data_IF_885538242257
#
_entry.id   IF_885538242257
#
_cell.length_a   1.000
_cell.length_b   1.000
_cell.length_c   1.000
_cell.angle_alpha   90.00
_cell.angle_beta   90.00
_cell.angle_gamma   90.00
#
_symmetry.space_group_name_H-M   'P 1'
#
loop_
_entity.id
_entity.type
_entity.pdbx_description
1 polymer ?
#
# COMPACT_ATOMS: atom_id res chain seq x y z
N UNK A 1 21.10 -25.14 22.28
CA UNK A 1 20.40 -25.24 23.60
C UNK A 1 19.83 -25.93 24.62
N UNK A 2 20.45 -25.70 25.62
CA UNK A 2 21.01 -26.62 27.10
C UNK A 2 19.72 -27.40 27.48
N UNK A 3 20.00 -28.18 28.15
CA UNK A 3 19.04 -29.35 28.53
C UNK A 3 17.78 -28.63 29.62
N UNK A 4 18.54 -27.61 30.58
CA UNK A 4 17.31 -26.42 30.88
C UNK A 4 16.53 -26.00 30.35
N UNK A 5 16.89 -25.24 28.62
CA UNK A 5 15.87 -24.64 28.39
C UNK A 5 14.73 -25.75 27.53
N UNK A 6 15.37 -26.62 27.18
CA UNK A 6 14.46 -28.02 26.80
C UNK A 6 13.51 -28.58 27.84
N UNK A 7 13.80 -28.38 28.64
CA UNK A 7 12.67 -28.90 30.08
C UNK A 7 11.61 -27.67 30.53
N UNK A 8 12.03 -26.63 30.31
CA UNK A 8 11.22 -25.46 30.17
C UNK A 8 10.41 -25.50 28.64
N UNK A 9 11.03 -25.33 27.56
CA UNK A 9 9.98 -25.20 26.69
C UNK A 9 8.96 -26.56 26.74
N UNK A 10 9.34 -27.79 27.52
CA UNK A 10 8.17 -28.88 27.18
C UNK A 10 7.58 -28.43 28.62
N UNK A 11 8.02 -27.65 29.02
CA UNK A 11 6.82 -27.38 30.76
C UNK A 11 5.72 -26.36 30.72
N UNK A 12 6.36 -25.86 29.37
CA UNK A 12 5.66 -24.47 28.93
C UNK A 12 4.47 -25.17 27.92
N UNK A 13 5.11 -25.82 27.19
CA UNK A 13 3.93 -26.49 26.05
C UNK A 13 2.88 -27.30 27.12
N UNK A 14 2.86 -28.36 27.86
CA UNK A 14 2.16 -28.54 28.37
C UNK A 14 0.82 -27.50 29.63
N UNK A 15 1.84 -26.49 29.88
CA UNK A 15 0.68 -25.46 30.36
C UNK A 15 -0.30 -25.04 29.04
N UNK A 16 0.48 -24.76 27.99
CA UNK A 16 -0.49 -23.78 26.92
C UNK A 16 -1.56 -25.11 26.67
N UNK A 17 -1.54 -26.29 26.77
CA UNK A 17 -2.71 -27.30 26.51
C UNK A 17 -3.66 -27.63 27.61
N UNK A 18 -2.95 -27.62 29.22
CA UNK A 18 -4.07 -27.40 29.86
C UNK A 18 -5.02 -25.96 30.25
N UNK A 19 -3.91 -24.72 30.15
CA UNK A 19 -4.66 -23.59 29.28
C UNK A 19 -6.04 -23.67 28.19
N UNK A 20 -6.01 -23.96 26.86
CA UNK A 20 -5.99 -24.19 26.33
C UNK A 20 -7.41 -24.84 26.35
N UNK A 21 -7.22 -26.10 26.82
CA UNK A 21 -8.92 -27.23 27.77
C UNK A 21 -9.38 -26.49 28.88
N UNK A 22 -8.92 -25.87 29.45
CA UNK A 22 -10.07 -25.03 30.29
C UNK A 22 -10.52 -23.66 29.58
N UNK A 23 -10.17 -23.14 29.11
CA UNK A 23 -10.65 -21.79 28.26
C UNK A 23 -11.53 -22.52 26.71
N UNK A 24 -11.17 -23.27 26.53
CA UNK A 24 -11.74 -23.83 24.88
C UNK A 24 -13.73 -23.32 25.16
N UNK A 25 -14.19 -22.95 26.30
CA UNK A 25 -15.49 -23.07 26.49
C UNK A 25 -16.34 -21.28 26.97
N UNK A 26 -15.10 -20.50 26.67
CA UNK A 26 -14.53 -18.94 27.78
C UNK A 26 -13.96 -18.21 26.80
N UNK A 27 -13.29 -18.62 26.33
CA UNK A 27 -12.70 -17.92 25.09
C UNK A 27 -12.18 -18.06 23.52
N UNK A 28 -12.51 -17.38 22.86
CA UNK A 28 -11.85 -17.92 21.49
C UNK A 28 -10.87 -17.46 21.09
N UNK A 29 -9.78 -19.19 21.34
CA UNK A 29 -8.71 -18.99 20.93
C UNK A 29 -8.01 -18.72 19.74
N UNK A 30 -7.47 -17.73 19.53
CA UNK A 30 -7.27 -17.08 17.76
C UNK A 30 -5.66 -17.05 18.22
N UNK A 31 -5.34 -17.53 16.74
CA UNK A 31 -4.01 -17.85 16.66
C UNK A 31 -3.16 -16.50 16.21
N UNK A 32 -2.15 -17.00 15.42
CA UNK A 32 -1.88 -15.09 14.69
C UNK A 32 -2.54 -14.89 13.68
N UNK A 33 -2.49 -13.59 13.64
CA UNK A 33 -2.85 -13.08 11.96
C UNK A 33 -2.51 -12.87 11.04
N UNK A 34 -1.61 -13.67 10.51
CA UNK A 34 -0.93 -13.43 9.16
C UNK A 34 -1.56 -12.65 8.12
N UNK A 35 -0.85 -12.04 7.23
CA UNK A 35 -0.76 -11.19 5.85
C UNK A 35 -0.77 -12.43 5.16
N UNK A 36 -1.75 -13.19 4.63
CA UNK A 36 -1.61 -14.17 3.43
C UNK A 36 -1.50 -13.88 2.16
N UNK A 37 -1.98 -12.57 1.84
CA UNK A 37 -2.21 -11.81 0.35
C UNK A 37 -1.81 -10.46 0.71
N UNK A 38 -1.82 -9.92 -0.42
CA UNK A 38 -2.04 -8.20 -1.02
C UNK A 38 -2.58 -7.69 -1.74
N UNK A 39 -3.97 -7.12 -2.06
CA UNK A 39 -3.78 -6.68 -2.93
C UNK A 39 -3.22 -5.32 -3.64
N UNK A 40 -3.31 -5.47 -4.71
CA UNK A 40 -2.47 -4.52 -5.38
C UNK A 40 -3.06 -3.03 -5.54
N UNK A 41 -2.57 -1.82 -5.06
CA UNK A 41 -3.04 -0.40 -5.06
C UNK A 41 -3.08 0.24 -6.27
N UNK A 42 -2.66 -0.48 -7.54
CA UNK A 42 -2.18 0.16 -9.10
C UNK A 42 -1.26 0.80 -9.22
N UNK A 43 -0.28 0.77 -8.59
CA UNK A 43 1.13 1.57 -8.24
C UNK A 43 1.97 0.81 -7.55
N UNK A 44 3.03 -0.02 -8.34
CA UNK A 44 3.80 -0.07 -7.37
C UNK A 44 4.89 0.15 -6.17
N UNK A 45 5.31 1.89 -6.55
CA UNK A 45 5.85 2.04 -5.78
C UNK A 45 4.81 2.56 -3.98
N UNK A 46 3.25 2.70 -4.22
CA UNK A 46 2.25 2.70 -3.56
C UNK A 46 2.09 1.56 -2.80
N UNK A 47 2.43 0.42 -3.38
CA UNK A 47 2.33 -1.22 -3.23
C UNK A 47 3.70 -1.01 -1.78
N UNK A 48 5.01 -0.69 -2.24
CA UNK A 48 5.79 -0.37 -1.33
C UNK A 48 5.82 0.47 -0.59
N UNK A 49 5.44 1.45 -0.11
CA UNK A 49 4.65 2.64 0.96
C UNK A 49 3.79 1.60 1.69
N UNK A 50 3.43 0.99 1.65
CA UNK A 50 1.95 0.05 2.31
C UNK A 50 2.45 -1.01 2.88
N UNK A 51 3.38 -1.79 2.55
CA UNK A 51 4.05 -3.35 2.67
C UNK A 51 5.11 -3.18 2.85
N UNK A 52 6.22 -2.61 2.37
CA UNK A 52 7.23 -2.58 2.38
C UNK A 52 8.72 -3.30 0.77
N UNK A 53 7.47 -3.94 -0.50
CA UNK A 53 7.43 -4.05 -1.28
C UNK A 53 6.84 -3.73 -2.23
N UNK A 54 7.26 -3.81 -3.96
CA UNK A 54 6.76 -3.33 -5.03
C UNK A 54 5.92 -4.41 -5.09
N UNK A 55 5.74 -6.07 -4.85
CA UNK A 55 4.68 -7.10 -5.18
C UNK A 55 3.53 -7.09 -3.71
N UNK A 56 3.74 -6.16 -3.06
CA UNK A 56 2.84 -5.63 -2.13
C UNK A 56 1.61 -5.28 -2.24
N UNK A 57 0.90 -4.10 -0.92
CA UNK A 57 -0.03 -3.45 -1.71
C UNK A 57 -1.09 -3.73 0.12
N UNK A 58 -2.12 -3.36 -0.53
CA UNK A 58 -3.22 -3.50 0.65
C UNK A 58 -2.90 -4.91 1.25
N UNK A 59 -2.86 -5.05 2.80
CA UNK A 59 -2.84 -6.10 3.28
C UNK A 59 -4.22 -6.44 3.76
N UNK A 60 -4.55 -7.97 3.14
CA UNK A 60 -5.94 -8.61 3.56
C UNK A 60 -6.76 -8.74 4.79
N UNK A 61 -5.42 -8.71 6.07
CA UNK A 61 -6.10 -8.90 7.37
C UNK A 61 -5.83 -7.84 8.49
N UNK A 62 -6.14 -6.59 7.61
CA UNK A 62 -5.61 -5.18 8.21
C UNK A 62 -6.49 -4.55 7.95
N UNK A 63 -6.37 -3.15 8.90
CA UNK A 63 -7.40 -1.84 8.56
C UNK A 63 -6.30 -0.87 8.04
N UNK A 64 -6.80 -0.09 6.74
CA UNK A 64 -6.09 1.25 6.39
C UNK A 64 -7.04 2.62 6.40
N UNK A 65 -6.29 3.52 6.50
CA UNK A 65 -6.73 4.67 6.56
C UNK A 65 -6.49 5.48 6.06
N UNK A 66 -7.41 6.10 5.35
CA UNK A 66 -6.91 7.47 3.69
C UNK A 66 -7.17 9.05 4.36
N UNK A 67 -6.53 9.56 4.43
CA UNK A 67 -6.51 11.02 4.79
C UNK A 67 -6.40 12.07 3.71
N UNK A 68 -7.01 13.28 3.74
CA UNK A 68 -6.75 13.84 2.62
C UNK A 68 -7.98 14.66 2.33
N UNK A 69 -7.33 16.23 1.92
CA UNK A 69 -8.50 17.17 1.34
C UNK A 69 -9.08 17.00 0.43
N UNK A 70 -10.56 17.47 -0.11
CA UNK A 70 -11.35 16.85 -1.55
C UNK A 70 -10.49 17.33 -2.55
N UNK A 71 -10.59 16.03 -3.12
CA UNK A 71 -9.93 16.07 -4.85
C UNK A 71 -8.64 15.30 -4.83
N UNK A 72 -7.84 14.73 -3.60
CA UNK A 72 -6.71 14.31 -3.36
C UNK A 72 -7.02 12.96 -4.33
N UNK A 73 -7.59 12.25 -4.53
CA UNK A 73 -8.08 10.70 -4.75
C UNK A 73 -8.42 9.50 -3.77
N UNK A 74 -8.88 10.30 -2.75
CA UNK A 74 -9.19 9.17 -1.83
C UNK A 74 -10.48 8.20 -2.73
N UNK A 75 -11.34 8.46 -2.79
CA UNK A 75 -12.21 7.70 -3.87
C UNK A 75 -11.89 7.04 -4.96
N UNK A 76 -10.84 7.59 -5.64
CA UNK A 76 -10.70 6.60 -6.70
C UNK A 76 -9.78 5.50 -6.30
N UNK A 77 -8.34 5.98 -5.09
CA UNK A 77 -8.24 5.09 -4.72
C UNK A 77 -8.77 3.81 -4.11
N UNK A 78 -10.01 3.94 -3.73
CA UNK A 78 -10.88 2.98 -3.33
C UNK A 78 -11.57 2.36 -4.51
N UNK A 79 -11.72 2.54 -5.07
CA UNK A 79 -12.87 2.56 -6.67
C UNK A 79 -11.20 1.75 -6.96
N UNK A 80 -10.07 1.80 -7.39
CA UNK A 80 -9.31 0.65 -7.53
C UNK A 80 -9.05 -0.42 -6.63
N UNK A 81 -8.44 -0.12 -5.50
CA UNK A 81 -9.24 -1.14 -4.33
C UNK A 81 -10.33 -2.33 -4.58
N UNK A 82 -11.19 -1.68 -4.89
CA UNK A 82 -12.21 -2.78 -5.15
C UNK A 82 -12.10 -3.07 -6.68
N UNK A 83 -11.71 -2.40 -7.81
CA UNK A 83 -11.23 -3.46 -8.61
C UNK A 83 -10.18 -4.17 -8.96
N UNK A 84 -9.38 -4.15 -7.70
CA UNK A 84 -7.92 -5.01 -7.63
C UNK A 84 -8.69 -6.48 -6.77
N UNK A 85 -9.75 -5.93 -5.71
CA UNK A 85 -9.94 -7.05 -4.65
C UNK A 85 -10.64 -7.88 -5.70
N UNK A 86 -11.70 -7.60 -6.65
CA UNK A 86 -12.66 -8.29 -7.48
C UNK A 86 -11.58 -9.34 -8.10
N UNK A 87 -10.67 -8.91 -8.88
CA UNK A 87 -9.29 -9.02 -10.05
C UNK A 87 -8.81 -10.67 -8.87
N UNK A 88 -8.89 -10.42 -7.72
CA UNK A 88 -8.50 -11.41 -7.14
C UNK A 88 -9.47 -12.56 -6.26
N UNK A 89 -10.84 -12.68 -6.79
CA UNK A 89 -12.23 -13.31 -6.37
C UNK A 89 -12.97 -12.43 -5.04
N UNK A 90 -11.89 -11.37 -4.36
CA UNK A 90 -13.70 -10.77 -3.26
C UNK A 90 -14.71 -10.10 -4.01
N UNK A 91 -15.61 -10.60 -3.03
CA UNK A 91 -16.56 -9.76 -2.48
C UNK A 91 -16.83 -8.80 -2.34
N UNK A 92 -17.03 -7.26 -2.77
CA UNK A 92 -16.63 -5.88 -1.89
C UNK A 92 -18.07 -5.35 -1.50
N UNK A 93 -18.16 -5.32 -0.20
CA UNK A 93 -18.88 -4.31 0.94
C UNK A 93 -18.57 -2.94 0.57
N UNK A 94 -19.13 -1.88 -0.04
CA UNK A 94 -18.85 -0.42 -0.24
C UNK A 94 -19.99 0.01 0.47
N UNK A 95 -19.74 1.08 1.00
CA UNK A 95 -20.44 2.19 2.49
C UNK A 95 -20.04 3.27 1.84
N UNK A 96 -20.81 3.96 0.77
CA UNK A 96 -20.70 5.60 0.38
C UNK A 96 -21.82 6.26 1.40
N UNK A 97 -20.84 7.11 2.14
CA UNK A 97 -21.58 8.23 2.95
C UNK A 97 -21.95 9.31 2.47
N UNK A 98 -21.34 9.44 1.81
CA UNK A 98 -21.56 11.03 0.73
C UNK A 98 -22.64 11.22 -0.01
N UNK A 99 -22.91 10.03 -0.73
CA UNK A 99 -23.85 9.26 -2.00
C UNK A 99 -23.33 10.07 -3.13
N UNK A 100 -21.99 10.24 -3.22
CA UNK A 100 -21.81 11.22 -4.58
C UNK A 100 -21.29 9.93 -6.02
N UNK A 101 -21.81 8.40 -5.59
CA UNK A 101 -20.85 7.67 -6.53
C UNK A 101 -22.52 7.31 -7.42
N UNK A 102 -22.53 7.20 -8.13
CA UNK A 102 -23.86 6.21 -9.35
C UNK A 102 -23.31 4.84 -10.04
N UNK A 103 -24.08 4.00 -10.46
CA UNK A 103 -23.56 3.10 -10.39
C UNK A 103 -22.68 3.11 -11.91
N UNK A 104 -22.80 3.90 -12.82
CA UNK A 104 -21.66 4.58 -13.83
C UNK A 104 -20.47 4.27 -13.90
N UNK A 105 -20.14 5.48 -12.37
CA UNK A 105 -18.81 5.63 -11.75
C UNK A 105 -18.23 4.34 -11.86
N UNK A 106 -18.87 3.01 -11.02
CA UNK A 106 -18.44 1.78 -11.09
C UNK A 106 -17.96 0.90 -12.27
N UNK A 107 -19.15 1.00 -12.97
CA UNK A 107 -19.00 0.91 -14.38
C UNK A 107 -17.62 0.79 -15.17
N UNK A 108 -17.82 2.52 -14.95
CA UNK A 108 -16.52 3.06 -16.11
C UNK A 108 -15.21 2.72 -15.43
N UNK A 109 -15.40 2.45 -14.21
CA UNK A 109 -14.10 1.93 -13.53
C UNK A 109 -13.99 0.44 -13.63
N UNK A 110 -14.52 0.09 -14.31
CA UNK A 110 -14.62 -1.48 -14.51
C UNK A 110 -14.91 -2.38 -13.84
N UNK A 111 -15.74 -2.16 -12.45
CA UNK A 111 -16.41 -2.88 -11.75
C UNK A 111 -16.95 -3.58 -11.75
N UNK A 112 -16.96 -4.79 -11.34
CA UNK A 112 -18.14 -6.23 -11.20
C UNK A 112 -19.31 -5.75 -10.17
N UNK A 113 -20.66 -5.36 -10.97
CA UNK A 113 -21.53 -4.94 -9.80
C UNK A 113 -21.96 -5.91 -9.38
N UNK A 114 -22.15 -7.27 -10.03
CA UNK A 114 -22.53 -8.54 -9.22
C UNK A 114 -21.63 -9.18 -8.30
N UNK A 115 -20.01 -8.51 -7.41
CA UNK A 115 -19.02 -8.83 -7.15
C UNK A 115 -19.37 -7.64 -6.31
N UNK A 116 -20.37 -6.94 -6.08
CA UNK A 116 -20.75 -5.88 -4.81
C UNK A 116 -21.82 -5.50 -4.13
N UNK A 117 -21.81 -5.31 -3.24
CA UNK A 117 -22.94 -5.10 -2.54
C UNK A 117 -22.66 -3.34 -1.91
N UNK A 118 -23.40 -2.23 -2.87
CA UNK A 118 -23.33 -1.03 -2.22
C UNK A 118 -24.47 -0.77 -1.40
N UNK A 119 -23.98 0.14 -0.50
CA UNK A 119 -24.78 0.79 0.58
C UNK A 119 -24.60 2.15 0.63
N UNK A 120 -25.80 3.05 0.85
CA UNK A 120 -25.51 4.44 1.30
C UNK A 120 -26.19 4.60 3.13
N UNK A 121 -25.24 4.88 3.81
CA UNK A 121 -25.11 4.51 5.14
C UNK A 121 -24.90 6.09 5.23
N UNK A 122 -25.50 6.92 6.51
CA UNK A 122 -25.10 8.25 7.09
C UNK A 122 -24.85 7.96 8.81
N UNK A 123 -25.07 6.61 9.20
CA UNK A 123 -25.34 6.36 10.49
C UNK A 123 -24.49 5.84 11.19
N UNK A 124 -23.38 5.57 12.14
CA UNK A 124 -22.44 5.43 12.92
C UNK A 124 -22.96 3.97 13.10
N UNK A 125 -24.17 3.58 13.77
CA UNK A 125 -24.34 2.40 14.24
C UNK A 125 -25.32 1.66 13.27
N UNK A 126 -25.17 2.06 12.01
CA UNK A 126 -25.60 1.62 10.67
C UNK A 126 -24.79 0.12 10.31
N UNK A 127 -23.49 1.59 10.27
CA UNK A 127 -22.41 0.95 9.74
C UNK A 127 -21.59 -0.16 10.92
N UNK A 128 -21.94 -0.24 11.83
CA UNK A 128 -21.82 -1.27 12.70
C UNK A 128 -22.52 -2.02 12.89
N UNK A 129 -23.97 -2.41 12.70
CA UNK A 129 -24.73 -3.57 12.44
C UNK A 129 -24.24 -4.23 11.37
N UNK A 130 -24.32 -3.89 9.95
CA UNK A 130 -23.82 -4.15 8.51
C UNK A 130 -22.09 -4.31 8.58
N UNK A 131 -21.34 -3.99 9.24
CA UNK A 131 -20.30 -4.87 9.48
C UNK A 131 -20.06 -6.19 10.48
N UNK A 132 -20.99 -6.06 11.36
CA UNK A 132 -21.35 -7.29 12.17
C UNK A 132 -21.89 -8.24 11.12
N UNK A 133 -22.80 -8.24 10.49
CA UNK A 133 -23.74 -8.93 9.28
C UNK A 133 -22.69 -9.68 8.70
N UNK A 134 -21.52 -8.77 8.10
CA UNK A 134 -20.61 -9.51 7.27
C UNK A 134 -19.74 -10.27 7.88
N UNK A 135 -19.02 -9.72 9.21
CA UNK A 135 -18.48 -11.51 9.97
C UNK A 135 -18.97 -12.01 10.47
N UNK A 136 -20.50 -12.17 10.51
CA UNK A 136 -20.84 -13.44 10.93
C UNK A 136 -21.25 -14.16 9.45
N UNK A 137 -21.87 -13.99 8.42
CA UNK A 137 -21.62 -14.07 6.85
C UNK A 137 -20.40 -14.92 6.27
N UNK A 138 -18.96 -14.02 6.86
CA UNK A 138 -18.06 -14.72 6.76
C UNK A 138 -17.38 -15.85 7.89
N UNK A 139 -18.22 -15.89 8.52
CA UNK A 139 -17.45 -17.32 9.75
C UNK A 139 -18.52 -18.34 9.40
N UNK A 140 -19.82 -18.15 8.49
CA UNK A 140 -20.63 -19.20 8.13
C UNK A 140 -20.40 -19.59 6.78
N UNK A 141 -19.43 -18.33 6.27
CA UNK A 141 -18.78 -19.04 4.76
C UNK A 141 -17.15 -18.52 4.92
N UNK A 142 -16.63 -19.81 5.97
CA UNK A 142 -14.97 -19.30 5.42
C UNK A 142 -14.32 -19.11 3.93
N UNK A 143 -14.88 -19.89 2.97
CA UNK A 143 -13.59 -19.49 2.13
C UNK A 143 -14.34 -19.04 1.12
N UNK A 144 -14.96 -17.71 1.32
CA UNK A 144 -15.44 -16.84 0.62
C UNK A 144 -14.29 -15.47 0.95
N UNK A 145 -13.92 -14.66 -0.22
CA UNK A 145 -12.83 -13.68 0.14
C UNK A 145 -13.73 -12.73 0.40
N UNK A 146 -14.04 -11.54 1.23
CA UNK A 146 -14.58 -10.10 1.04
C UNK A 146 -13.70 -9.01 1.80
N UNK A 147 -14.21 -8.10 1.15
CA UNK A 147 -13.38 -6.43 1.51
C UNK A 147 -14.38 -5.72 1.68
N UNK A 148 -13.87 -4.67 2.64
CA UNK A 148 -14.86 -3.59 3.40
C UNK A 148 -14.14 -2.12 2.73
N UNK A 149 -14.89 -1.36 2.38
CA UNK A 149 -14.60 0.20 1.74
C UNK A 149 -15.90 1.00 3.05
N UNK A 150 -15.02 1.76 3.61
CA UNK A 150 -16.23 3.12 4.00
C UNK A 150 -15.54 4.19 3.35
N UNK A 151 -16.30 4.84 2.16
CA UNK A 151 -15.60 6.31 1.77
C UNK A 151 -16.93 7.27 2.12
N UNK A 152 -16.84 8.33 3.28
CA UNK A 152 -16.07 8.58 4.00
C UNK A 152 -16.22 8.60 5.61
N UNK A 153 -15.21 8.66 6.67
CA UNK A 153 -15.82 8.43 7.86
C UNK A 153 -16.33 10.02 8.23
N UNK A 154 -16.15 10.70 7.53
CA UNK A 154 -16.41 12.09 7.84
C UNK A 154 -17.40 12.84 7.73
N UNK A 155 -18.72 11.75 7.13
CA UNK A 155 -19.99 12.05 6.64
C UNK A 155 -20.96 11.06 7.41
N UNK A 156 -20.18 10.62 8.51
CA UNK A 156 -20.99 9.71 9.77
C UNK A 156 -21.74 10.71 10.74
N UNK A 157 -23.14 10.66 10.87
CA UNK A 157 -23.67 10.82 12.22
C UNK A 157 -23.84 10.50 13.24
N UNK A 158 -23.94 10.60 14.24
CA UNK A 158 -24.56 9.67 15.39
C UNK A 158 -26.01 9.78 15.79
N UNK A 159 -26.93 8.99 15.99
CA UNK A 159 -28.10 9.19 16.28
C UNK A 159 -28.81 10.42 16.74
N UNK A 160 -27.54 11.00 17.99
CA UNK A 160 -28.27 12.18 18.88
C UNK A 160 -28.04 12.82 17.89
N UNK A 161 -27.12 13.11 16.91
CA UNK A 161 -26.99 14.90 16.18
C UNK A 161 -28.04 14.53 15.29
N UNK A 162 -28.68 13.28 14.11
CA UNK A 162 -29.73 13.57 13.80
C UNK A 162 -30.90 13.51 14.37
N UNK A 163 -31.28 13.15 15.65
CA UNK A 163 -32.13 14.00 16.55
C UNK A 163 -32.81 15.05 17.44
N UNK A 164 -31.08 15.55 17.34
CA UNK A 164 -31.65 17.32 17.34
C UNK A 164 -31.19 18.06 16.32
N UNK A 165 -31.24 17.65 15.14
CA UNK A 165 -31.15 18.18 14.35
C UNK A 165 -33.04 18.57 14.01
N UNK A 166 -33.46 17.12 13.96
CA UNK A 166 -35.14 17.02 14.01
C UNK A 166 -35.72 17.77 15.39
N UNK A 167 -35.75 18.18 16.21
CA UNK A 167 -36.30 19.10 17.56
C UNK A 167 -35.11 20.20 16.92
N UNK A 168 -34.62 21.00 15.89
CA UNK A 168 -34.49 21.94 15.70
C UNK A 168 -32.98 22.65 16.33
N UNK A 169 -32.26 21.73 16.98
CA UNK A 169 -31.17 22.09 17.62
C UNK A 169 -30.09 21.69 16.63
N UNK A 170 -28.76 22.60 16.48
CA UNK A 170 -27.28 22.76 15.84
C UNK A 170 -26.36 22.33 16.62
N UNK A 171 -26.66 21.19 17.54
CA UNK A 171 -25.36 21.26 18.44
C UNK A 171 -24.93 20.34 17.84
N UNK A 172 -23.74 20.24 17.79
CA UNK A 172 -22.52 19.46 17.29
C UNK A 172 -21.98 18.57 18.22
N UNK A 173 -22.03 17.25 18.85
CA UNK A 173 -21.98 16.87 19.90
C UNK A 173 -20.67 16.04 19.15
N UNK A 174 -19.04 16.53 18.99
CA UNK A 174 -17.71 16.11 18.29
C UNK A 174 -17.26 15.21 19.19
N UNK A 175 -17.19 15.11 20.98
CA UNK A 175 -17.17 14.39 21.40
C UNK A 175 -17.19 12.53 21.35
N UNK A 176 -18.92 13.10 21.28
CA UNK A 176 -19.73 11.56 21.03
C UNK A 176 -19.96 10.93 20.01
N UNK A 177 -19.35 11.68 18.59
CA UNK A 177 -18.90 11.38 17.73
C UNK A 177 -17.71 10.47 17.71
N UNK A 178 -16.42 11.38 18.26
CA UNK A 178 -15.42 10.78 18.19
C UNK A 178 -15.45 8.98 18.88
N UNK A 179 -16.15 9.09 20.01
CA UNK A 179 -16.20 8.32 20.91
C UNK A 179 -17.17 7.09 20.11
N UNK A 180 -18.17 7.26 19.56
CA UNK A 180 -18.78 5.84 18.80
C UNK A 180 -17.95 6.11 17.50
N UNK A 181 -17.00 6.39 16.59
CA UNK A 181 -15.89 5.83 16.00
C UNK A 181 -15.05 5.12 16.53
N UNK A 182 -14.49 5.35 17.67
CA UNK A 182 -13.72 4.53 18.65
C UNK A 182 -14.34 3.24 18.92
N UNK A 183 -15.75 3.14 19.46
CA UNK A 183 -16.46 2.27 20.10
C UNK A 183 -16.86 0.94 18.57
N UNK A 184 -17.05 1.41 17.45
CA UNK A 184 -16.97 0.77 15.81
C UNK A 184 -15.36 -0.09 15.17
N UNK A 185 -14.92 0.67 15.82
CA UNK A 185 -13.52 0.02 15.06
C UNK A 185 -13.11 -0.74 16.67
N UNK A 186 -13.21 -0.46 17.62
CA UNK A 186 -12.95 -1.43 18.73
C UNK A 186 -13.64 -2.52 19.03
N UNK A 187 -15.00 -2.65 17.86
CA UNK A 187 -15.64 -4.05 18.22
C UNK A 187 -15.48 -4.99 17.18
N UNK A 188 -14.69 -4.87 16.24
CA UNK A 188 -14.52 -5.50 14.98
C UNK A 188 -13.29 -5.55 14.18
N UNK A 189 -12.05 -4.60 14.86
CA UNK A 189 -10.92 -4.88 14.37
C UNK A 189 -10.14 -6.39 14.40
N UNK A 190 -10.19 -6.94 15.63
CA UNK A 190 -9.63 -8.10 15.40
C UNK A 190 -10.68 -9.54 14.67
N UNK A 191 -11.95 -9.20 15.01
CA UNK A 191 -12.19 -10.19 13.91
C UNK A 191 -11.90 -9.95 12.25
N UNK A 192 -12.20 -8.69 11.66
CA UNK A 192 -11.60 -8.56 10.52
C UNK A 192 -10.23 -8.85 10.07
N UNK A 193 -9.02 -8.79 11.50
CA UNK A 193 -7.99 -9.41 10.92
C UNK A 193 -8.07 -10.82 10.92
N UNK A 194 -8.42 -11.82 11.73
CA UNK A 194 -8.32 -12.95 12.16
C UNK A 194 -8.90 -13.47 11.06
N UNK A 195 -10.71 -13.10 10.27
CA UNK A 195 -11.24 -13.43 9.19
C UNK A 195 -10.61 -13.18 7.78
N UNK A 196 -9.56 -12.47 7.86
CA UNK A 196 -8.74 -11.93 6.62
C UNK A 196 -10.02 -10.80 5.81
N UNK A 197 -10.35 -10.64 6.44
CA UNK A 197 -11.23 -9.36 5.33
C UNK A 197 -10.32 -7.84 5.77
N UNK A 198 -9.83 -7.25 4.55
CA UNK A 198 -9.59 -5.81 4.41
C UNK A 198 -10.04 -4.84 4.57
N UNK A 199 -9.58 -3.93 5.88
CA UNK A 199 -11.09 -2.87 5.73
C UNK A 199 -10.21 -1.71 4.95
N UNK A 200 -10.65 -1.04 3.99
CA UNK A 200 -10.48 0.72 3.74
C UNK A 200 -10.83 1.95 4.03
N UNK A 201 -10.85 2.72 4.65
CA UNK A 201 -11.62 4.35 5.00
C UNK A 201 -11.18 5.28 4.51
N UNK A 202 -12.02 6.09 4.11
CA UNK A 202 -11.35 7.21 4.37
C UNK A 202 -11.83 8.57 5.11
N UNK A 203 -10.98 9.24 5.23
CA UNK A 203 -11.56 10.52 5.90
C UNK A 203 -11.12 11.82 5.31
N UNK A 204 -11.58 13.36 5.67
CA UNK A 204 -11.02 14.45 5.14
C UNK A 204 -9.96 15.03 6.53
N UNK A 205 -9.28 15.92 6.21
CA UNK A 205 -8.72 16.16 6.95
C UNK A 205 -8.89 17.55 7.34
N UNK A 206 -8.49 17.74 8.54
CA UNK A 206 -9.03 19.49 8.58
C UNK A 206 -7.58 20.00 9.53
N UNK A 207 -6.99 21.44 9.16
CA UNK A 207 -6.22 21.90 9.55
C UNK A 207 -5.89 22.43 11.36
N UNK A 208 -5.25 22.45 12.27
CA UNK A 208 -5.93 23.17 13.61
C UNK A 208 -5.67 24.20 13.11
N UNK A 209 -6.34 25.05 14.56
CA UNK A 209 -5.67 26.51 14.61
C UNK A 209 -3.90 26.87 14.41
N UNK A 210 -2.87 26.00 15.15
CA UNK A 210 -2.19 26.40 15.38
C UNK A 210 -1.26 26.16 13.70
N UNK A 211 -0.69 26.78 12.90
CA UNK A 211 -0.02 26.49 11.83
C UNK A 211 1.23 25.64 11.63
N UNK A 212 1.33 24.99 12.85
CA UNK A 212 2.77 24.24 12.91
C UNK A 212 2.20 22.96 12.72
N UNK A 213 0.99 22.63 13.29
CA UNK A 213 0.35 21.57 13.81
C UNK A 213 0.13 20.81 12.65
N UNK A 214 0.70 19.49 12.30
CA UNK A 214 0.50 18.88 10.64
C UNK A 214 -1.15 18.39 10.68
N UNK A 215 -1.85 18.33 9.34
CA UNK A 215 -3.45 18.23 9.15
C UNK A 215 -3.46 16.66 9.54
N UNK A 216 -4.43 16.93 10.48
CA UNK A 216 -5.03 15.49 11.21
C UNK A 216 -6.23 15.26 10.28
N UNK A 217 -6.38 13.65 10.34
CA UNK A 217 -7.95 13.18 9.67
C UNK A 217 -8.67 13.27 10.87
N UNK A 218 -10.39 13.49 10.26
CA UNK A 218 -11.71 13.55 11.14
C UNK A 218 -12.09 12.50 11.41
N UNK A 219 -12.94 12.22 12.95
CA UNK A 219 -13.18 11.44 12.80
C UNK A 219 -12.40 11.04 14.57
N UNK A 220 -11.78 11.80 15.04
CA UNK A 220 -10.36 11.59 16.62
C UNK A 220 -9.69 10.09 16.06
N UNK A 221 -8.66 10.14 16.99
CA UNK A 221 -7.51 8.79 17.52
C UNK A 221 -8.52 7.40 16.94
N UNK A 222 -9.70 7.04 17.68
CA UNK A 222 -10.22 5.43 17.37
C UNK A 222 -9.75 5.01 16.17
N UNK A 223 -10.17 5.40 14.73
CA UNK A 223 -10.07 4.86 13.71
C UNK A 223 -8.55 4.61 13.55
N UNK A 224 -7.52 5.96 14.07
CA UNK A 224 -6.00 5.47 13.70
C UNK A 224 -5.47 4.91 14.77
N UNK A 225 -5.81 4.83 15.60
CA UNK A 225 -5.13 3.61 16.33
C UNK A 225 -5.70 2.31 16.48
N UNK A 226 -6.84 2.16 15.47
CA UNK A 226 -7.32 0.61 14.40
C UNK A 226 -6.49 0.36 13.51
N UNK A 227 -6.36 1.29 13.06
CA UNK A 227 -5.63 1.02 11.33
C UNK A 227 -4.14 0.45 11.79
N UNK A 228 -3.64 -0.65 10.48
CA UNK A 228 -2.04 -0.79 10.81
C UNK A 228 -1.56 0.09 9.95
N UNK A 229 -1.89 0.55 8.73
CA UNK A 229 -1.59 1.55 7.64
C UNK A 229 -2.37 3.28 8.04
N UNK A 230 -1.90 4.09 8.02
CA UNK A 230 -2.58 5.54 7.78
C UNK A 230 -1.74 6.34 6.61
N UNK A 231 -2.24 6.69 5.80
CA UNK A 231 -1.58 7.91 4.77
C UNK A 231 -2.14 8.98 4.38
N UNK A 232 -1.62 10.34 4.43
CA UNK A 232 -1.94 11.03 4.38
C UNK A 232 -2.00 12.12 2.56
N UNK A 233 -2.58 12.18 2.10
CA UNK A 233 -2.51 12.71 0.60
C UNK A 233 -2.48 14.21 0.58
N UNK A 234 -2.04 14.37 0.12
CA UNK A 234 -1.54 16.07 -0.76
C UNK A 234 -1.81 16.08 -2.20
N UNK A 235 -1.77 17.39 -3.26
CA UNK A 235 -2.52 17.33 -4.42
C UNK A 235 -1.51 18.46 -4.78
N UNK A 236 -1.21 17.99 -5.85
CA UNK A 236 -0.81 19.12 -7.16
C UNK A 236 -1.51 18.82 -8.28
N UNK A 237 -1.15 19.65 -9.50
CA UNK A 237 -1.95 19.56 -10.67
C UNK A 237 -0.85 19.32 -12.04
N UNK A 238 -1.26 18.33 -12.10
CA UNK A 238 -0.63 17.54 -13.82
C UNK A 238 -1.35 18.20 -14.79
N UNK A 239 -0.18 18.87 -15.48
CA UNK A 239 -0.91 19.45 -16.20
C UNK A 239 0.00 19.38 -18.32
N UNK A 240 -0.42 19.06 -19.21
CA UNK A 240 0.03 19.28 -20.37
C UNK A 240 1.19 20.67 -20.60
N UNK A 241 1.70 20.51 -21.90
CA UNK A 241 2.30 21.44 -22.37
C UNK A 241 1.72 22.92 -22.75
N UNK A 242 0.38 22.85 -22.91
CA UNK A 242 -0.57 23.96 -23.09
C UNK A 242 -1.13 24.59 -21.63
N UNK A 243 -0.48 24.05 -20.60
CA UNK A 243 -0.55 24.50 -18.87
C UNK A 243 -2.26 24.06 -18.62
N UNK A 244 -2.74 22.98 -19.49
CA UNK A 244 -4.17 22.23 -19.20
C UNK A 244 -4.07 21.66 -18.17
N UNK A 245 -5.24 21.41 -17.04
CA UNK A 245 -4.93 20.59 -16.23
C UNK A 245 -5.61 19.50 -16.69
N UNK A 246 -4.81 18.03 -16.89
CA UNK A 246 -4.86 16.61 -17.02
C UNK A 246 -4.73 15.69 -16.25
N UNK A 247 -4.74 15.76 -14.41
CA UNK A 247 -5.02 15.19 -13.97
C UNK A 247 -4.51 15.56 -12.42
N UNK A 248 -4.12 14.47 -11.71
CA UNK A 248 -3.62 15.14 -9.92
C UNK A 248 -2.20 14.53 -10.05
N UNK A 249 -1.28 15.44 -9.57
CA UNK A 249 0.05 14.83 -9.00
C UNK A 249 -0.41 14.56 -7.61
N UNK A 250 -0.57 13.12 -6.85
CA UNK A 250 -1.01 12.74 -5.46
C UNK A 250 0.66 13.02 -4.92
N UNK A 251 1.12 13.42 -3.97
CA UNK A 251 1.88 13.14 -2.57
C UNK A 251 1.12 12.38 -1.48
N UNK A 252 1.70 11.07 -1.00
CA UNK A 252 1.30 10.16 -0.14
C UNK A 252 2.26 9.90 0.79
N UNK A 253 1.90 10.66 2.47
CA UNK A 253 3.03 10.31 3.25
C UNK A 253 2.24 9.53 4.48
N UNK A 254 3.20 8.51 4.99
CA UNK A 254 2.72 7.40 5.97
C UNK A 254 2.53 8.15 7.25
N UNK A 255 1.54 8.22 8.05
CA UNK A 255 1.63 9.14 9.14
C UNK A 255 1.78 7.92 10.26
N UNK A 256 0.99 6.67 9.86
CA UNK A 256 1.36 5.39 10.66
C UNK A 256 1.43 4.11 9.68
N UNK A 257 2.56 3.07 9.93
CA UNK A 257 2.59 2.35 9.14
C UNK A 257 3.09 1.03 9.47
N UNK A 258 2.93 -0.21 10.07
CA UNK A 258 3.25 -1.02 11.03
C UNK A 258 4.08 -2.42 10.26
N UNK A 259 4.10 -2.17 8.71
CA UNK A 259 4.57 -3.36 7.88
C UNK A 259 5.37 -3.02 7.17
N UNK A 260 5.72 -1.09 7.24
CA UNK A 260 6.97 -0.55 6.40
C UNK A 260 7.54 0.80 7.04
N UNK A 261 8.39 1.00 7.09
CA UNK A 261 9.25 2.11 7.60
C UNK A 261 8.24 3.43 6.22
N UNK A 262 7.77 4.41 7.64
CA UNK A 262 7.31 5.38 7.28
C UNK A 262 8.25 6.17 5.84
N UNK A 263 7.12 6.45 4.80
CA UNK A 263 8.01 7.10 3.58
C UNK A 263 6.64 8.24 3.03
N UNK A 264 7.63 8.77 1.85
CA UNK A 264 6.89 9.76 1.34
C UNK A 264 7.00 9.55 -0.11
N UNK A 265 5.68 9.54 -1.08
CA UNK A 265 5.95 8.91 -2.47
C UNK A 265 5.19 9.81 -3.20
N UNK A 266 5.54 10.03 -4.50
CA UNK A 266 4.50 10.71 -5.46
C UNK A 266 4.10 9.81 -6.45
N UNK A 267 3.02 9.65 -6.81
CA UNK A 267 2.20 9.08 -8.29
C UNK A 267 0.55 10.25 -8.63
N UNK A 268 0.87 9.71 -9.81
CA UNK A 268 -0.12 10.70 -10.89
C UNK A 268 -1.09 9.97 -11.38
N UNK A 269 -2.18 10.73 -10.73
CA UNK A 269 -3.91 10.48 -11.71
C UNK A 269 -4.51 11.01 -12.61
N UNK A 270 -4.02 10.32 -13.83
CA UNK A 270 -4.63 11.16 -15.22
C UNK A 270 -6.40 10.56 -15.23
N UNK A 271 -6.91 12.03 -15.79
CA UNK A 271 -8.15 12.04 -15.74
C UNK A 271 -8.40 11.01 -17.26
N UNK A 272 -7.80 10.68 -18.12
CA UNK A 272 -8.35 9.93 -18.89
C UNK A 272 -7.68 8.55 -18.89
N UNK A 273 -6.35 8.55 -18.08
CA UNK A 273 -5.67 7.30 -18.52
C UNK A 273 -5.36 6.80 -16.77
N UNK A 274 -6.42 7.02 -15.91
CA UNK A 274 -6.20 6.68 -14.31
C UNK A 274 -4.63 6.70 -13.72
N UNK A 275 -4.54 6.13 -12.89
CA UNK A 275 -3.19 5.69 -12.69
C UNK A 275 -1.99 4.91 -13.10
N UNK A 276 -1.07 5.51 -13.50
CA UNK A 276 -0.10 4.42 -14.28
C UNK A 276 0.79 3.71 -12.74
N UNK A 277 1.09 2.48 -12.99
CA UNK A 277 1.60 1.36 -12.09
C UNK A 277 3.07 1.76 -12.37
N UNK A 278 3.55 2.38 -12.82
CA UNK A 278 5.24 2.40 -13.05
C UNK A 278 6.03 4.18 -12.72
N UNK A 279 4.88 4.62 -12.57
CA UNK A 279 5.80 6.33 -12.41
C UNK A 279 5.84 6.01 -11.09
N UNK A 280 7.10 6.73 -10.52
CA UNK A 280 7.50 6.89 -9.46
C UNK A 280 8.89 5.63 -9.30
N UNK A 281 9.01 4.79 -10.19
CA UNK A 281 9.88 3.88 -10.22
C UNK A 281 11.17 4.37 -11.13
N UNK A 282 10.54 5.20 -11.97
CA UNK A 282 12.00 5.57 -13.04
C UNK A 282 13.08 6.57 -12.19
N UNK A 283 13.06 6.83 -10.68
CA UNK A 283 14.46 7.31 -9.89
C UNK A 283 15.27 6.29 -9.53
N UNK A 284 15.08 4.86 -9.33
CA UNK A 284 15.77 3.73 -8.83
C UNK A 284 16.24 3.06 -10.22
N UNK A 285 15.97 3.47 -11.37
CA UNK A 285 16.45 2.81 -12.38
C UNK A 285 18.06 2.80 -12.30
N UNK A 286 18.92 2.08 -12.50
CA UNK A 286 20.30 1.97 -12.74
C UNK A 286 20.51 0.76 -13.32
N UNK A 287 22.01 0.45 -13.81
CA UNK A 287 22.56 -0.42 -14.63
C UNK A 287 22.54 -1.56 -13.44
N UNK A 288 22.88 -1.05 -12.09
CA UNK A 288 23.37 -1.82 -10.67
C UNK A 288 22.64 -2.83 -9.98
N UNK A 289 21.21 -1.59 -9.99
CA UNK A 289 19.81 -1.34 -9.30
C UNK A 289 19.36 -3.07 -10.02
N UNK A 290 19.01 -2.59 -11.14
CA UNK A 290 17.95 -3.29 -12.30
C UNK A 290 18.45 -3.56 -13.23
N UNK A 291 19.41 -3.73 -13.94
CA UNK A 291 20.12 -3.84 -15.14
C UNK A 291 18.99 -2.59 -16.21
N UNK A 292 18.81 -1.79 -16.27
CA UNK A 292 18.01 -0.93 -16.81
C UNK A 292 18.68 0.63 -16.63
N UNK A 293 19.35 1.17 -17.66
CA UNK A 293 19.83 2.68 -17.51
C UNK A 293 19.53 3.05 -19.22
N UNK A 294 19.52 4.11 -18.97
CA UNK A 294 19.49 5.12 -20.62
C UNK A 294 21.31 4.74 -21.21
N UNK A 295 21.32 4.68 -22.20
CA UNK A 295 22.59 4.24 -23.43
C UNK A 295 22.59 3.88 -24.53
N UNK A 296 23.09 3.21 -24.59
CA UNK A 296 23.84 2.40 -25.89
C UNK A 296 23.96 0.64 -26.34
N UNK A 297 23.81 0.38 -26.35
CA UNK A 297 23.33 -1.08 -26.88
C UNK A 297 24.72 -1.51 -28.04
N UNK A 298 25.75 -2.06 -27.84
CA UNK A 298 26.90 -1.97 -28.75
C UNK A 298 27.31 -3.57 -29.09
N UNK A 299 27.14 -3.84 -30.26
CA UNK A 299 28.16 -5.47 -30.49
C UNK A 299 29.38 -5.19 -30.38
N UNK A 300 29.79 -6.39 -30.69
CA UNK A 300 31.48 -6.45 -30.48
C UNK A 300 32.34 -5.64 -31.43
N UNK A 301 31.42 -5.87 -31.88
CA UNK A 301 32.97 -5.04 -33.39
C UNK A 301 32.29 -3.09 -33.23
N UNK A 302 30.98 -2.78 -32.53
CA UNK A 302 30.79 -1.57 -32.35
C UNK A 302 31.76 -1.15 -30.79
N UNK A 303 32.07 -1.68 -30.13
CA UNK A 303 32.39 -1.73 -28.64
C UNK A 303 34.01 -1.75 -29.09
N UNK A 304 34.64 -2.36 -30.09
CA UNK A 304 35.90 -2.47 -30.59
C UNK A 304 36.86 -1.23 -31.24
N UNK A 305 35.66 0.03 -31.18
CA UNK A 305 35.94 1.23 -32.14
C UNK A 305 35.64 2.36 -31.19
N UNK A 306 35.51 1.85 -29.60
CA UNK A 306 35.50 3.23 -28.93
C UNK A 306 36.58 3.49 -28.31
N UNK A 307 36.86 4.66 -28.10
CA UNK A 307 38.27 5.14 -27.25
C UNK A 307 38.36 4.19 -26.23
N UNK A 308 39.56 3.77 -25.54
CA UNK A 308 40.09 3.39 -24.28
C UNK A 308 39.57 4.01 -23.06
N UNK A 309 38.61 5.09 -23.04
CA UNK A 309 38.12 5.52 -21.86
C UNK A 309 36.90 5.07 -21.86
N UNK A 310 36.14 5.37 -22.99
CA UNK A 310 34.50 4.85 -23.23
C UNK A 310 34.36 3.36 -23.43
N UNK A 311 35.64 2.60 -23.40
CA UNK A 311 35.13 1.03 -23.27
C UNK A 311 35.36 0.78 -21.96
N UNK A 312 36.12 1.73 -21.20
CA UNK A 312 36.52 1.26 -19.36
C UNK A 312 34.98 1.22 -18.53
N UNK A 313 34.11 2.35 -19.29
CA UNK A 313 33.09 3.12 -19.16
C UNK A 313 32.26 1.82 -19.50
N UNK A 314 32.11 0.88 -20.08
CA UNK A 314 31.40 -0.18 -20.66
C UNK A 314 31.05 -1.27 -19.81
N UNK A 315 29.88 -2.05 -19.71
CA UNK A 315 29.40 -3.18 -19.60
C UNK A 315 28.96 -4.08 -20.15
N UNK A 316 29.96 -5.61 -19.48
CA UNK A 316 29.36 -6.47 -20.64
C UNK A 316 28.26 -7.64 -20.39
N UNK A 317 27.31 -7.53 -21.10
CA UNK A 317 25.75 -8.54 -21.17
C UNK A 317 25.68 -9.51 -21.90
N UNK A 318 25.14 -10.47 -21.64
CA UNK A 318 24.85 -11.32 -22.90
C UNK A 318 22.89 -11.54 -22.59
N UNK A 319 22.64 -12.09 -24.24
CA UNK A 319 21.33 -12.45 -24.57
C UNK A 319 21.01 -13.78 -25.41
N UNK A 320 20.06 -14.10 -25.34
CA UNK A 320 20.41 -15.06 -26.20
C UNK A 320 21.88 -15.91 -26.78
N UNK A 321 22.44 -15.95 -25.92
CA UNK A 321 24.13 -16.82 -26.21
C UNK A 321 24.94 -15.76 -26.82
N UNK A 322 24.33 -13.97 -27.13
CA UNK A 322 25.29 -13.09 -28.13
C UNK A 322 25.79 -12.06 -27.24
N UNK A 323 26.85 -11.94 -26.94
CA UNK A 323 27.22 -11.03 -25.92
C UNK A 323 27.29 -8.93 -26.94
N UNK A 324 26.72 -9.02 -25.73
CA UNK A 324 26.39 -7.22 -26.13
C UNK A 324 27.45 -6.45 -25.02
N UNK A 325 27.77 -4.88 -25.21
CA UNK A 325 27.46 -4.28 -24.13
C UNK A 325 27.23 -2.92 -24.15
N UNK A 326 26.83 -2.49 -22.96
CA UNK A 326 26.55 -1.43 -22.59
C UNK A 326 27.23 0.25 -22.28
N UNK A 327 26.80 0.84 -23.10
CA UNK A 327 27.09 2.50 -22.61
C UNK A 327 26.59 3.50 -22.06
N UNK A 328 26.81 3.43 -20.82
CA UNK A 328 25.63 4.63 -20.33
C UNK A 328 26.00 5.75 -21.06
N UNK A 329 24.50 6.69 -20.82
CA UNK A 329 24.33 8.43 -21.79
C UNK A 329 23.13 8.68 -21.15
N UNK A 330 23.54 9.95 -20.49
CA UNK A 330 22.31 10.19 -20.03
C UNK A 330 21.17 10.79 -20.77
N UNK A 331 21.76 11.78 -21.61
CA UNK A 331 20.96 11.89 -23.24
C UNK A 331 20.73 11.01 -24.15
N UNK A 332 21.02 9.71 -24.03
CA UNK A 332 20.06 9.03 -25.19
C UNK A 332 19.00 8.61 -25.63
N UNK A 333 18.50 8.14 -26.76
CA UNK A 333 17.42 8.23 -26.90
C UNK A 333 16.54 6.99 -26.19
N UNK A 334 17.30 6.12 -25.90
CA UNK A 334 16.77 4.91 -25.59
C UNK A 334 17.57 4.29 -24.38
N UNK A 335 16.24 3.62 -23.15
CA UNK A 335 16.70 2.63 -22.12
C UNK A 335 17.43 1.82 -22.86
N UNK A 336 18.15 0.74 -22.17
CA UNK A 336 18.99 -0.80 -22.56
C UNK A 336 18.55 -1.81 -21.65
N UNK A 337 17.69 -2.79 -21.86
CA UNK A 337 17.29 -3.37 -20.59
C UNK A 337 18.10 -4.76 -20.89
N UNK A 338 18.89 -5.18 -19.73
CA UNK A 338 19.59 -6.23 -19.99
C UNK A 338 19.34 -7.37 -19.82
N UNK A 339 18.19 -7.82 -19.37
CA UNK A 339 17.45 -9.07 -19.06
C UNK A 339 16.95 -9.46 -20.46
N UNK A 340 16.48 -8.65 -21.59
CA UNK A 340 15.98 -9.08 -22.52
C UNK A 340 16.54 -7.93 -24.06
N UNK A 341 17.60 -7.07 -23.78
CA UNK A 341 19.03 -6.92 -24.55
C UNK A 341 17.85 -5.88 -25.21
N UNK A 342 16.49 -5.43 -24.96
CA UNK A 342 15.81 -4.42 -25.57
C UNK A 342 16.19 -3.33 -25.57
N UNK A 343 15.56 -2.34 -26.78
CA UNK A 343 15.80 -0.84 -26.86
C UNK A 343 14.40 -0.07 -26.53
N UNK A 344 14.62 0.76 -25.49
CA UNK A 344 12.92 1.06 -25.43
C UNK A 344 13.01 2.87 -25.13
N UNK A 345 12.39 3.13 -26.39
CA UNK A 345 12.44 4.84 -26.17
C UNK A 345 12.15 5.50 -25.02
N UNK A 346 12.62 6.80 -24.50
CA UNK A 346 12.65 7.25 -23.19
C UNK A 346 11.78 7.85 -22.87
N UNK A 347 10.67 8.04 -23.78
CA UNK A 347 9.19 8.17 -23.62
C UNK A 347 8.64 7.25 -23.12
N UNK A 348 8.86 6.16 -23.40
CA UNK A 348 7.98 5.04 -23.25
C UNK A 348 8.78 4.32 -21.97
N UNK A 349 9.12 4.90 -21.03
CA UNK A 349 9.65 4.49 -19.62
C UNK A 349 8.56 3.75 -18.89
N UNK A 350 7.72 4.17 -18.95
CA UNK A 350 6.63 4.11 -17.70
C UNK A 350 5.70 2.88 -17.97
N UNK A 351 6.20 2.19 -19.05
CA UNK A 351 5.79 0.89 -19.62
C UNK A 351 6.43 -0.37 -19.33
N UNK A 352 5.44 -1.59 -19.31
CA UNK A 352 5.78 -2.84 -18.84
C UNK A 352 6.89 -3.45 -20.16
N UNK A 353 7.60 -2.64 -20.91
CA UNK A 353 8.58 -2.84 -22.29
C UNK A 353 9.65 -2.55 -20.91
N UNK A 354 9.44 -2.07 -20.28
CA UNK A 354 11.13 -1.60 -19.22
C UNK A 354 10.70 -2.03 -18.03
N UNK A 355 9.37 -2.22 -17.36
CA UNK A 355 9.48 -2.24 -16.45
C UNK A 355 8.98 -4.24 -16.37
N UNK A 356 9.97 -4.56 -16.85
CA UNK A 356 9.10 -6.70 -16.70
C UNK A 356 9.43 -6.95 -15.74
N UNK A 357 9.04 -8.25 -15.77
CA UNK A 357 8.90 -8.71 -14.26
C UNK A 357 10.30 -8.88 -13.45
N UNK A 358 11.31 -9.75 -13.80
CA UNK A 358 12.89 -9.51 -13.94
C UNK A 358 13.51 -8.05 -13.20
N UNK A 359 12.97 -7.33 -13.73
CA UNK A 359 13.37 -5.87 -13.51
C UNK A 359 12.11 -4.96 -11.95
N UNK A 360 10.90 -5.60 -12.13
CA UNK A 360 10.34 -5.18 -10.79
C UNK A 360 11.04 -6.06 -9.80
N UNK A 361 11.00 -7.52 -9.84
CA UNK A 361 11.51 -7.98 -8.60
C UNK A 361 13.39 -7.73 -8.55
N UNK A 362 13.96 -7.39 -9.39
CA UNK A 362 15.25 -6.83 -8.92
C UNK A 362 15.16 -5.55 -7.99
N UNK A 363 14.58 -4.51 -8.60
CA UNK A 363 14.04 -3.27 -8.17
C UNK A 363 13.97 -3.35 -6.58
N UNK A 364 12.68 -4.19 -6.55
CA UNK A 364 11.84 -4.78 -5.39
C UNK A 364 13.34 -5.05 -4.33
N UNK A 365 14.58 -5.98 -4.53
CA UNK A 365 15.16 -6.64 -3.71
C UNK A 365 16.66 -5.47 -3.43
N UNK A 366 16.55 -5.04 -4.89
CA UNK A 366 18.10 -4.47 -4.30
C UNK A 366 17.85 -3.10 -3.76
N UNK A 367 16.51 -2.50 -4.03
CA UNK A 367 16.57 -1.09 -3.80
C UNK A 367 15.52 -0.92 -2.90
N UNK A 368 14.07 -1.56 -3.27
CA UNK A 368 12.77 -0.92 -2.23
C UNK A 368 12.75 -1.61 -0.95
N UNK A 369 12.89 -3.21 -0.47
CA UNK A 369 12.45 -3.75 0.56
C UNK A 369 14.12 -3.45 1.66
N UNK A 370 15.56 -2.88 1.22
CA UNK A 370 16.19 -2.08 1.71
C UNK A 370 15.06 -0.61 2.52
N UNK A 371 15.10 -0.05 1.14
CA UNK A 371 14.14 1.24 1.65
C UNK A 371 13.11 1.02 2.61
N UNK A 372 12.13 0.59 2.35
CA UNK A 372 10.84 0.47 2.91
C UNK A 372 10.22 -0.44 4.13
N UNK A 373 11.34 -1.68 3.68
CA UNK A 373 10.74 -2.74 4.84
C UNK A 373 11.78 -2.11 6.29
N UNK A 374 11.04 -2.86 7.28
CA UNK A 374 12.43 -2.48 8.91
C UNK A 374 13.04 -3.85 8.73
N UNK A 375 14.60 -3.58 8.97
CA UNK A 375 15.55 -4.70 9.19
C UNK A 375 15.05 -5.27 10.16
N UNK A 376 15.43 -6.70 10.38
CA UNK A 376 15.15 -8.24 11.36
C UNK A 376 16.46 -7.72 12.31
N UNK A 377 15.92 -8.45 13.08
CA UNK A 377 17.52 -8.47 14.62
C UNK A 377 18.74 -8.96 14.02
N UNK A 378 18.47 -9.87 12.96
CA UNK A 378 19.30 -10.77 12.32
C UNK A 378 20.46 -10.07 10.95
N UNK A 379 19.43 -9.15 10.74
CA UNK A 379 20.05 -8.06 9.84
C UNK A 379 21.07 -7.09 10.14
N UNK A 380 20.24 -6.58 11.31
CA UNK A 380 20.75 -5.61 12.16
C UNK A 380 22.04 -6.23 12.75
N UNK A 381 22.53 -7.37 13.24
CA UNK A 381 23.17 -7.70 13.96
C UNK A 381 24.71 -8.23 12.71
N UNK A 382 24.34 -8.26 11.41
CA UNK A 382 24.83 -8.71 10.36
C UNK A 382 25.95 -7.50 10.23
N UNK A 383 24.82 -6.28 9.85
CA UNK A 383 25.69 -5.02 9.59
C UNK A 383 26.53 -4.08 10.50
N UNK A 384 26.59 -4.61 12.16
CA UNK A 384 26.83 -4.47 12.80
C UNK A 384 28.32 -5.12 13.05
N UNK A 385 28.25 -6.81 12.36
CA UNK A 385 29.78 -6.88 12.47
C UNK A 385 30.45 -6.64 10.81
N UNK A 386 29.51 -6.50 10.10
CA UNK A 386 30.37 -5.84 8.75
C UNK A 386 31.01 -4.96 9.21
N UNK A 387 30.28 -3.96 9.87
CA UNK A 387 31.34 -2.61 10.29
C UNK A 387 32.33 -2.65 10.94
N UNK A 388 32.37 -3.40 11.79
CA UNK A 388 33.32 -4.11 12.73
C UNK A 388 34.59 -4.71 12.07
N UNK A 389 34.23 -5.31 10.93
CA UNK A 389 35.69 -6.00 9.97
C UNK A 389 36.05 -4.97 9.04
N UNK A 390 35.47 -3.99 8.81
CA UNK A 390 35.68 -3.11 7.90
C UNK A 390 36.80 -1.87 8.68
N UNK A 391 36.14 -2.06 9.98
CA UNK A 391 37.22 -0.80 10.93
C UNK A 391 38.45 -1.96 11.10
N UNK A 392 38.97 -3.06 11.17
CA UNK A 392 39.89 -3.75 11.40
C UNK A 392 41.01 -3.71 10.12
N UNK A 393 39.83 -3.78 8.94
CA UNK A 393 41.26 -3.76 7.43
C UNK A 393 41.65 -2.37 7.27
N UNK A 394 41.11 -1.28 7.91
CA UNK A 394 41.80 -0.06 7.45
C UNK A 394 42.26 0.44 8.76
N UNK A 395 43.06 -0.66 9.83
CA UNK A 395 44.23 0.11 10.54
C UNK A 395 45.19 -0.89 10.27
N UNK A 396 45.39 -1.78 9.05
CA UNK A 396 46.38 -2.42 8.62
C UNK A 396 47.08 -1.21 7.26
#
# INVERSE_FOLDING_TARGET
MSSSTKDLVSAFGKFNELLEKQTKNRVTLRGFSDIDEYIHTGNYLLNAQMSGSLRGGYPNARSLGIGGDSGTGKTFLCLNAVKNMQAMGYGVFYVDTEGALDRKDFENFGIDMSMMNYKRIGVISEVKFFVSDIIKMKEENPGMKVGIIVDSLTHLETNKEIEDVRKGSNAQDMGLRAKELRALFKSFTLDLSNLKIPLIFTSHTYSSQDQYTPKQMSGGGGPLYAASVVMMLSKGHLKDDNKTKTGVIVRSTTDKNRLAKPAKIEFHISFHKGMNPYIGLQDYLSWENCGVQRGNKLTEKEYSKLKPAEQSSCSSFEVDGEKFWFLPKDRALNYVIKHSGALVPWREVFTDKVFIPEVIDELDKNVIMPMFKYSSLAEIEQDELDDFDQIEDNED
#
